data_IF_705792498337
#
_entry.id   IF_705792498337
#
_cell.length_a   1.000
_cell.length_b   1.000
_cell.length_c   1.000
_cell.angle_alpha   90.00
_cell.angle_beta   90.00
_cell.angle_gamma   90.00
#
_symmetry.space_group_name_H-M   'P 1'
#
loop_
_entity.id
_entity.type
_entity.pdbx_description
1 polymer ?
#
# COMPACT_ATOMS: atom_id res chain seq x y z
N UNK A 1 38.64 60.05 17.78
CA UNK A 1 37.76 60.21 17.38
C UNK A 1 37.19 58.76 17.56
N UNK A 2 36.63 57.40 18.21
CA UNK A 2 35.44 57.99 18.81
C UNK A 2 35.68 56.32 18.51
N UNK A 3 35.10 55.85 19.54
CA UNK A 3 33.95 54.97 20.04
C UNK A 3 33.71 53.45 18.90
N UNK A 4 33.88 52.13 19.40
CA UNK A 4 33.46 51.39 20.38
C UNK A 4 31.85 50.90 19.64
N UNK A 5 31.71 49.55 19.88
CA UNK A 5 30.35 48.39 19.79
C UNK A 5 30.02 47.64 18.77
N UNK A 6 29.59 46.46 19.05
CA UNK A 6 28.98 45.30 18.10
C UNK A 6 27.94 45.50 18.50
N UNK A 7 26.78 45.06 17.72
CA UNK A 7 25.53 44.23 17.96
C UNK A 7 25.22 43.45 16.64
N UNK A 8 25.23 41.95 17.31
CA UNK A 8 23.99 41.47 17.73
C UNK A 8 22.89 41.23 16.85
N UNK A 9 22.76 40.40 16.00
CA UNK A 9 20.72 39.69 16.14
C UNK A 9 20.42 39.46 14.69
N UNK A 10 20.18 37.97 14.27
CA UNK A 10 18.98 37.75 13.72
C UNK A 10 18.82 37.86 12.24
N UNK A 11 18.90 36.58 11.03
CA UNK A 11 17.74 36.28 10.21
C UNK A 11 18.24 35.62 8.93
N UNK A 12 17.26 34.65 9.38
CA UNK A 12 17.16 34.08 8.25
C UNK A 12 17.81 32.68 7.57
N UNK A 13 17.15 31.95 8.15
CA UNK A 13 17.50 30.46 7.74
C UNK A 13 16.58 29.85 7.00
N UNK A 14 16.82 30.51 5.66
CA UNK A 14 15.96 29.84 4.57
C UNK A 14 17.09 29.75 3.30
N UNK A 15 17.75 28.71 2.91
CA UNK A 15 18.66 28.36 1.83
C UNK A 15 17.90 27.55 1.27
N UNK A 16 17.68 27.21 -0.30
CA UNK A 16 17.79 26.80 -1.29
C UNK A 16 16.19 26.10 -1.88
N UNK A 17 16.03 26.73 -3.05
CA UNK A 17 15.06 26.48 -4.09
C UNK A 17 16.12 27.04 -4.88
N UNK A 18 16.85 26.26 -5.74
CA UNK A 18 17.45 26.84 -7.11
C UNK A 18 16.81 26.25 -8.46
N UNK A 19 16.99 27.46 -9.31
CA UNK A 19 16.16 27.71 -10.82
C UNK A 19 17.06 26.77 -11.43
N UNK A 20 16.54 25.86 -12.44
CA UNK A 20 16.89 25.77 -13.54
C UNK A 20 16.21 25.55 -14.96
N UNK A 21 16.35 26.32 -15.87
CA UNK A 21 15.27 26.12 -16.74
C UNK A 21 16.27 25.81 -18.07
N UNK A 22 15.84 25.03 -18.72
CA UNK A 22 16.75 25.14 -20.38
C UNK A 22 15.68 24.34 -21.13
N UNK A 23 14.90 24.94 -22.11
CA UNK A 23 14.05 24.70 -23.57
C UNK A 23 15.40 24.61 -24.34
N UNK A 24 14.78 23.13 -25.09
CA UNK A 24 15.19 23.17 -26.26
C UNK A 24 13.76 22.17 -27.28
N UNK A 25 13.48 23.12 -28.56
CA UNK A 25 12.55 22.71 -29.35
C UNK A 25 12.97 21.85 -30.97
N UNK A 26 11.80 21.62 -31.47
CA UNK A 26 11.94 21.24 -32.83
C UNK A 26 12.32 19.59 -32.71
N UNK A 27 11.63 18.31 -33.48
CA UNK A 27 10.68 19.23 -35.23
C UNK A 27 10.00 17.59 -35.26
N UNK A 28 8.58 17.21 -35.68
CA UNK A 28 8.24 16.55 -36.09
C UNK A 28 8.89 16.21 -37.39
N UNK A 29 8.86 15.02 -37.94
CA UNK A 29 8.69 14.49 -39.56
C UNK A 29 8.21 12.84 -39.70
N UNK A 30 6.81 12.74 -40.18
CA UNK A 30 6.58 11.38 -40.19
C UNK A 30 7.00 10.74 -41.73
N UNK A 31 6.89 9.40 -41.62
CA UNK A 31 7.66 8.12 -42.89
C UNK A 31 6.80 7.19 -42.79
N UNK A 32 5.15 7.33 -43.65
CA UNK A 32 4.53 5.76 -43.72
C UNK A 32 5.36 4.96 -44.85
N UNK A 33 5.05 3.75 -44.43
CA UNK A 33 5.03 2.32 -45.41
C UNK A 33 6.44 2.09 -46.21
N UNK A 34 6.59 0.57 -45.87
CA UNK A 34 6.73 -0.15 -47.10
C UNK A 34 7.99 -0.79 -46.68
N UNK A 35 8.06 -1.97 -46.25
CA UNK A 35 8.83 -2.96 -47.25
C UNK A 35 8.58 -4.29 -45.87
N UNK A 36 8.19 -5.42 -46.57
CA UNK A 36 8.21 -6.83 -46.12
C UNK A 36 9.72 -7.23 -46.25
N UNK A 37 10.30 -7.31 -45.19
CA UNK A 37 11.80 -8.16 -44.99
C UNK A 37 11.58 -9.07 -43.65
N UNK A 38 11.16 -10.66 -44.41
CA UNK A 38 11.33 -11.68 -44.00
C UNK A 38 12.48 -11.72 -42.94
N UNK A 39 11.99 -11.43 -41.59
CA UNK A 39 13.08 -11.60 -40.44
C UNK A 39 13.68 -10.67 -39.60
N UNK A 40 12.39 -9.56 -39.42
CA UNK A 40 12.44 -8.60 -38.50
C UNK A 40 11.85 -8.58 -37.29
N UNK A 41 12.61 -9.18 -35.91
CA UNK A 41 12.35 -8.79 -34.90
C UNK A 41 10.92 -7.96 -35.04
N UNK A 42 9.91 -8.86 -34.23
CA UNK A 42 8.62 -7.71 -33.76
C UNK A 42 9.52 -7.11 -32.80
N UNK A 43 9.38 -6.08 -32.08
CA UNK A 43 9.44 -4.91 -30.72
C UNK A 43 8.20 -5.48 -30.18
N UNK A 44 8.12 -6.24 -29.11
CA UNK A 44 6.91 -6.35 -28.41
C UNK A 44 6.27 -5.13 -28.22
N UNK A 45 5.38 -5.02 -28.48
CA UNK A 45 3.73 -3.59 -28.22
C UNK A 45 3.99 -3.57 -26.82
N UNK A 46 5.04 -4.02 -25.91
CA UNK A 46 4.75 -3.96 -24.52
C UNK A 46 5.60 -4.52 -23.76
N UNK A 47 5.77 -4.59 -22.26
CA UNK A 47 6.61 -5.47 -21.67
C UNK A 47 6.37 -6.94 -21.72
N UNK A 48 6.58 -8.00 -22.37
CA UNK A 48 6.38 -8.98 -22.27
C UNK A 48 7.32 -10.02 -23.84
N UNK A 49 6.98 -10.68 -24.16
CA UNK A 49 7.54 -11.73 -25.26
C UNK A 49 6.64 -12.34 -26.14
N UNK A 50 7.17 -11.87 -27.97
CA UNK A 50 5.71 -12.92 -28.49
C UNK A 50 6.56 -13.98 -28.79
N UNK A 51 5.28 -15.20 -29.12
CA UNK A 51 5.41 -16.41 -29.44
C UNK A 51 6.19 -16.92 -30.39
N UNK A 52 7.08 -18.17 -30.32
CA UNK A 52 6.73 -18.25 -31.86
C UNK A 52 5.63 -19.10 -32.67
N UNK A 53 5.56 -19.40 -33.59
CA UNK A 53 4.30 -20.19 -34.16
C UNK A 53 4.15 -21.35 -33.49
N UNK A 54 2.99 -21.79 -33.32
CA UNK A 54 3.10 -23.29 -32.79
C UNK A 54 1.40 -23.39 -33.18
N UNK A 55 1.02 -25.07 -33.19
CA UNK A 55 -0.09 -25.79 -33.03
C UNK A 55 -0.24 -26.97 -32.06
N UNK A 56 -1.60 -27.18 -32.26
CA UNK A 56 -1.74 -27.91 -30.98
C UNK A 56 -3.51 -28.91 -31.82
N UNK A 57 -3.26 -29.71 -31.01
CA UNK A 57 -4.18 -31.30 -31.27
C UNK A 57 -4.98 -31.46 -30.27
N UNK A 58 -5.51 -30.42 -28.93
CA UNK A 58 -6.40 -30.57 -28.35
C UNK A 58 -7.99 -30.44 -28.68
N UNK A 59 -8.90 -30.59 -28.11
CA UNK A 59 -9.88 -30.93 -29.20
C UNK A 59 -10.46 -29.21 -29.54
N UNK A 60 -10.71 -29.36 -30.63
CA UNK A 60 -10.95 -28.67 -31.78
C UNK A 60 -10.01 -28.24 -32.73
N UNK A 61 -8.56 -28.49 -32.20
CA UNK A 61 -7.46 -27.71 -32.80
C UNK A 61 -6.83 -26.38 -32.67
N UNK A 62 -5.83 -25.40 -32.53
CA UNK A 62 -5.42 -24.35 -32.35
C UNK A 62 -4.08 -24.27 -33.17
N UNK A 63 -3.79 -23.18 -33.46
CA UNK A 63 -2.77 -22.35 -34.51
C UNK A 63 -2.39 -20.89 -34.21
N UNK A 64 -1.11 -20.68 -33.77
CA UNK A 64 -0.77 -19.31 -33.09
C UNK A 64 0.28 -18.88 -34.46
N UNK A 65 0.12 -17.73 -35.34
CA UNK A 65 1.30 -17.38 -36.02
C UNK A 65 2.39 -16.59 -35.51
N UNK A 66 3.29 -16.59 -36.36
CA UNK A 66 4.10 -15.82 -36.22
C UNK A 66 3.60 -13.97 -35.59
N UNK A 67 4.03 -14.02 -33.97
CA UNK A 67 3.93 -12.49 -33.51
C UNK A 67 2.14 -12.28 -32.87
N UNK A 68 1.79 -13.80 -33.52
CA UNK A 68 0.29 -13.47 -32.90
C UNK A 68 -0.23 -14.06 -31.56
N UNK A 69 0.54 -14.35 -30.69
CA UNK A 69 0.54 -14.20 -29.29
C UNK A 69 1.37 -13.71 -28.61
N UNK A 70 1.33 -12.33 -27.42
CA UNK A 70 1.86 -11.94 -26.91
C UNK A 70 1.90 -12.45 -25.73
N UNK A 71 2.33 -12.57 -24.93
CA UNK A 71 2.57 -12.92 -23.68
C UNK A 71 3.57 -11.94 -22.76
N UNK A 72 2.54 -11.06 -22.19
CA UNK A 72 2.45 -9.65 -21.55
C UNK A 72 1.41 -9.43 -21.40
N UNK A 73 1.08 -7.83 -21.43
CA UNK A 73 -0.25 -7.12 -21.15
C UNK A 73 -0.60 -6.81 -23.08
N UNK A 74 -1.86 -6.75 -22.89
CA UNK A 74 -2.37 -7.05 -24.18
C UNK A 74 -2.28 -5.25 -24.93
N UNK A 75 -2.14 -4.66 -24.11
CA UNK A 75 -2.15 -3.20 -23.90
C UNK A 75 -0.98 -2.29 -23.15
N UNK A 76 0.43 -1.37 -23.69
CA UNK A 76 1.03 -0.90 -23.25
C UNK A 76 0.69 -0.07 -22.37
N UNK A 77 -0.38 0.68 -22.14
CA UNK A 77 -1.67 1.75 -21.85
C UNK A 77 -1.67 1.11 -20.10
N UNK A 78 -1.74 2.01 -18.91
CA UNK A 78 -1.72 1.47 -17.82
C UNK A 78 -3.06 1.98 -17.40
N UNK A 79 -4.06 1.00 -16.98
CA UNK A 79 -3.80 0.20 -16.56
C UNK A 79 -3.45 -1.37 -17.13
N UNK A 80 -2.49 -1.91 -16.76
CA UNK A 80 -2.17 -2.80 -17.90
C UNK A 80 -3.68 -4.32 -17.99
N UNK A 81 -3.59 -5.22 -18.51
CA UNK A 81 -4.47 -5.77 -18.81
C UNK A 81 -4.16 -6.93 -19.45
N UNK A 82 -4.66 -8.11 -19.11
CA UNK A 82 -3.87 -9.93 -20.05
C UNK A 82 -4.82 -10.86 -20.10
N UNK A 83 -4.43 -10.95 -21.56
CA UNK A 83 -5.00 -11.66 -21.97
C UNK A 83 -5.62 -13.05 -21.12
N UNK A 84 -6.71 -13.66 -21.18
CA UNK A 84 -7.27 -14.92 -20.36
C UNK A 84 -7.77 -16.33 -21.23
N UNK A 85 -7.69 -15.84 -22.60
CA UNK A 85 -7.81 -16.82 -24.02
C UNK A 85 -7.07 -16.95 -24.58
N UNK A 86 -6.02 -17.94 -24.17
CA UNK A 86 -5.03 -18.23 -24.99
C UNK A 86 -5.80 -18.73 -27.04
N UNK A 87 -5.28 -18.37 -27.61
CA UNK A 87 -5.76 -18.40 -29.16
C UNK A 87 -6.73 -17.83 -29.92
N UNK A 88 -7.49 -16.54 -29.05
CA UNK A 88 -8.21 -16.25 -29.78
C UNK A 88 -7.24 -14.64 -30.19
N UNK A 89 -7.88 -13.76 -31.22
CA UNK A 89 -7.29 -12.81 -31.73
C UNK A 89 -7.70 -11.63 -30.76
N UNK A 90 -7.00 -10.67 -30.30
CA UNK A 90 -6.92 -9.25 -29.80
C UNK A 90 -7.67 -8.48 -30.73
N UNK A 91 -9.23 -7.69 -30.25
CA UNK A 91 -9.84 -6.81 -31.00
C UNK A 91 -9.79 -6.23 -29.63
N UNK A 92 -9.32 -4.52 -30.32
CA UNK A 92 -8.78 -3.23 -29.60
C UNK A 92 -9.94 -2.88 -29.20
N UNK A 93 -11.74 -3.04 -30.00
CA UNK A 93 -12.57 -2.46 -29.32
C UNK A 93 -13.37 -3.51 -28.12
N UNK A 94 -12.74 -4.26 -27.72
CA UNK A 94 -12.74 -5.48 -26.48
C UNK A 94 -14.60 -4.66 -25.82
N UNK A 95 -15.53 -4.41 -26.62
CA UNK A 95 -16.73 -3.95 -26.41
C UNK A 95 -17.13 -5.16 -25.27
N UNK A 96 -16.50 -5.64 -24.56
CA UNK A 96 -17.49 -7.27 -23.67
C UNK A 96 -17.92 -6.62 -22.56
N UNK A 97 -18.23 -7.59 -21.96
CA UNK A 97 -19.67 -6.98 -20.26
C UNK A 97 -18.08 -7.70 -19.34
N UNK A 98 -18.02 -6.83 -17.95
CA UNK A 98 -16.75 -6.80 -17.49
C UNK A 98 -17.41 -7.60 -15.58
N UNK A 99 -17.25 -8.56 -15.32
CA UNK A 99 -17.23 -9.42 -14.55
C UNK A 99 -16.60 -9.16 -13.61
N UNK A 100 -16.75 -8.71 -11.67
CA UNK A 100 -15.65 -9.00 -11.10
C UNK A 100 -15.28 -10.47 -10.58
N UNK A 101 -14.43 -10.32 -10.59
CA UNK A 101 -13.76 -11.75 -9.89
C UNK A 101 -13.66 -12.04 -8.43
N UNK A 102 -14.17 -12.52 -7.40
CA UNK A 102 -14.55 -12.62 -5.83
C UNK A 102 -13.99 -13.78 -5.69
N UNK A 103 -12.98 -14.68 -6.25
CA UNK A 103 -12.46 -15.54 -6.05
C UNK A 103 -11.22 -15.94 -5.20
N UNK A 104 -10.38 -16.63 -4.75
CA UNK A 104 -9.04 -16.31 -3.87
C UNK A 104 -8.08 -16.04 -5.43
N UNK A 105 -8.20 -16.93 -6.35
CA UNK A 105 -7.16 -16.47 -7.49
C UNK A 105 -7.66 -15.19 -8.30
N UNK A 106 -8.89 -14.51 -7.95
CA UNK A 106 -9.43 -13.38 -8.73
C UNK A 106 -8.26 -12.68 -7.57
N UNK A 107 -8.36 -12.28 -5.79
CA UNK A 107 -8.18 -11.31 -4.85
C UNK A 107 -6.00 -11.69 -5.00
N UNK A 108 -6.05 -13.10 -5.57
CA UNK A 108 -3.86 -13.36 -5.95
C UNK A 108 -4.48 -12.56 -7.44
N UNK A 109 -4.57 -12.70 -8.28
CA UNK A 109 -4.47 -12.07 -9.08
C UNK A 109 -4.42 -10.18 -9.18
N UNK A 110 -5.59 -10.23 -8.56
CA UNK A 110 -5.59 -8.16 -8.12
C UNK A 110 -4.49 -7.93 -7.19
N UNK A 111 -4.01 -8.72 -6.65
CA UNK A 111 -2.63 -7.80 -5.64
C UNK A 111 -1.43 -8.41 -6.62
N UNK A 112 -1.30 -9.66 -7.46
CA UNK A 112 -0.24 -9.29 -7.90
C UNK A 112 -0.09 -8.48 -8.95
N UNK A 113 -1.11 -8.27 -9.86
CA UNK A 113 -1.50 -7.11 -11.15
C UNK A 113 -1.22 -5.51 -10.35
N UNK A 114 -1.73 -5.43 -9.08
CA UNK A 114 -1.64 -3.83 -8.49
C UNK A 114 0.28 -4.03 -8.16
N UNK A 115 0.27 -4.92 -7.52
CA UNK A 115 2.34 -4.92 -7.02
C UNK A 115 3.30 -4.65 -8.55
N UNK A 116 2.73 -5.25 -9.51
CA UNK A 116 3.58 -5.06 -10.43
C UNK A 116 2.92 -4.18 -11.96
N UNK A 117 1.79 -3.60 -11.80
CA UNK A 117 1.52 -2.74 -12.76
C UNK A 117 2.11 -1.63 -12.92
N UNK A 118 3.28 -1.28 -12.14
CA UNK A 118 4.37 0.14 -12.50
C UNK A 118 5.63 -0.85 -13.22
N UNK A 119 5.83 -2.00 -13.35
CA UNK A 119 7.24 -2.64 -13.42
C UNK A 119 7.11 -2.73 -14.45
N UNK A 120 8.32 -2.42 -15.90
CA UNK A 120 7.68 -2.62 -17.23
C UNK A 120 9.20 -3.77 -17.52
N UNK A 121 9.16 -4.57 -16.47
CA UNK A 121 10.35 -5.75 -17.11
C UNK A 121 9.49 -6.66 -17.83
N UNK A 122 10.13 -7.22 -19.25
CA UNK A 122 9.67 -7.98 -19.97
C UNK A 122 9.56 -9.27 -19.24
N UNK A 123 10.43 -10.06 -18.56
CA UNK A 123 10.11 -11.09 -17.77
C UNK A 123 9.40 -11.33 -16.70
N UNK A 124 9.20 -10.29 -16.02
CA UNK A 124 8.00 -10.13 -14.97
C UNK A 124 6.54 -10.31 -15.63
N UNK A 125 6.02 -8.91 -16.36
CA UNK A 125 5.55 -9.28 -17.09
C UNK A 125 4.60 -10.48 -18.25
N UNK A 126 5.41 -11.08 -18.74
CA UNK A 126 5.51 -12.16 -19.32
C UNK A 126 5.15 -13.18 -18.33
N UNK A 127 6.00 -13.48 -17.15
CA UNK A 127 5.63 -14.43 -16.19
C UNK A 127 3.82 -13.72 -15.44
N UNK A 128 3.52 -13.03 -15.17
CA UNK A 128 2.24 -12.51 -14.67
C UNK A 128 1.10 -13.26 -15.40
N UNK A 129 1.55 -12.89 -16.74
CA UNK A 129 0.81 -13.03 -18.13
C UNK A 129 0.26 -14.52 -18.10
N UNK A 130 1.69 -15.53 -17.91
CA UNK A 130 1.15 -16.82 -17.52
C UNK A 130 0.65 -17.53 -16.53
N UNK A 131 1.04 -16.82 -15.57
CA UNK A 131 0.12 -17.00 -14.33
C UNK A 131 -1.23 -17.07 -14.59
N UNK A 132 -1.59 -15.90 -14.95
CA UNK A 132 -2.96 -15.59 -15.44
C UNK A 132 -3.56 -16.47 -16.20
N UNK A 133 -2.91 -17.10 -17.21
CA UNK A 133 -3.55 -17.76 -18.12
C UNK A 133 -3.59 -19.55 -17.56
N UNK A 134 -2.45 -19.81 -16.25
CA UNK A 134 -3.21 -20.91 -15.54
C UNK A 134 -3.92 -20.75 -15.13
N UNK A 135 -4.38 -19.98 -14.59
CA UNK A 135 -5.66 -19.99 -13.29
C UNK A 135 -7.13 -19.38 -13.96
N UNK A 136 -7.16 -18.47 -15.27
CA UNK A 136 -8.23 -18.12 -15.93
C UNK A 136 -8.70 -17.87 -17.04
N UNK A 137 -7.60 -19.09 -17.93
CA UNK A 137 -8.12 -19.23 -19.30
C UNK A 137 -9.34 -20.07 -19.42
N UNK A 138 -9.51 -19.68 -20.39
CA UNK A 138 -11.11 -20.31 -20.56
C UNK A 138 -11.26 -21.51 -21.24
N UNK A 139 -9.88 -21.86 -21.88
CA UNK A 139 -9.45 -23.03 -22.08
C UNK A 139 -8.30 -24.12 -22.23
N UNK A 140 -8.17 -24.42 -21.22
CA UNK A 140 -7.16 -24.90 -20.23
C UNK A 140 -6.42 -25.78 -21.26
N UNK A 141 -7.26 -26.47 -21.83
CA UNK A 141 -6.95 -27.47 -22.49
C UNK A 141 -5.75 -27.25 -23.55
N UNK A 142 -6.23 -26.25 -24.31
CA UNK A 142 -5.65 -25.60 -25.28
C UNK A 142 -4.20 -25.17 -24.78
N UNK A 143 -4.26 -23.97 -23.36
CA UNK A 143 -3.09 -23.55 -22.42
C UNK A 143 -2.13 -24.43 -22.33
N UNK A 144 -2.76 -25.95 -21.76
CA UNK A 144 -1.67 -26.78 -21.04
C UNK A 144 -1.15 -27.50 -22.41
N UNK A 145 -1.74 -27.81 -23.61
CA UNK A 145 -1.38 -27.90 -24.61
C UNK A 145 0.07 -26.79 -25.36
N UNK A 146 0.02 -26.15 -25.13
CA UNK A 146 0.57 -24.94 -25.71
C UNK A 146 1.97 -24.91 -24.94
N UNK A 147 1.64 -24.82 -23.40
CA UNK A 147 3.09 -24.45 -22.28
C UNK A 147 3.88 -25.76 -22.98
N UNK A 148 3.67 -26.58 -23.32
CA UNK A 148 4.85 -28.00 -23.79
C UNK A 148 5.49 -27.78 -25.40
N UNK A 149 4.97 -26.59 -25.76
CA UNK A 149 5.26 -26.31 -27.19
C UNK A 149 5.89 -24.93 -27.09
N UNK A 150 5.47 -24.04 -26.55
CA UNK A 150 5.92 -22.57 -26.17
C UNK A 150 7.06 -22.65 -26.63
N UNK A 151 7.76 -22.06 -27.33
CA UNK A 151 9.19 -21.28 -27.36
C UNK A 151 8.79 -19.73 -27.75
N UNK A 152 9.74 -18.84 -27.42
CA UNK A 152 9.65 -16.91 -26.82
C UNK A 152 10.68 -16.51 -28.23
N UNK A 153 10.09 -15.15 -28.55
CA UNK A 153 11.18 -14.65 -29.54
C UNK A 153 11.93 -13.76 -28.22
N UNK A 154 13.18 -14.10 -28.35
CA UNK A 154 14.23 -13.06 -27.64
C UNK A 154 13.68 -13.42 -25.68
N UNK A 155 13.43 -14.78 -25.88
CA UNK A 155 13.41 -14.86 -23.84
C UNK A 155 13.20 -16.18 -23.87
N UNK A 156 13.19 -16.40 -22.74
CA UNK A 156 13.69 -18.08 -22.41
C UNK A 156 12.28 -18.79 -21.35
N UNK A 157 11.48 -19.94 -22.44
CA UNK A 157 10.00 -19.83 -21.65
C UNK A 157 9.98 -20.22 -19.91
N UNK A 158 11.48 -20.94 -20.02
CA UNK A 158 11.65 -21.73 -18.65
C UNK A 158 11.55 -20.90 -17.48
N UNK A 159 12.23 -19.24 -17.76
CA UNK A 159 12.47 -18.10 -17.20
C UNK A 159 11.67 -18.18 -16.86
N UNK A 160 10.55 -17.53 -17.85
CA UNK A 160 9.24 -17.32 -17.52
C UNK A 160 8.08 -18.14 -16.52
N UNK A 161 8.25 -19.55 -16.85
CA UNK A 161 7.78 -20.49 -16.17
C UNK A 161 7.88 -20.74 -14.56
N UNK A 162 9.46 -20.71 -14.16
CA UNK A 162 9.90 -20.26 -13.05
C UNK A 162 9.51 -19.30 -12.40
N UNK A 163 9.59 -18.11 -13.11
CA UNK A 163 9.13 -16.95 -12.60
C UNK A 163 7.75 -16.77 -12.18
N UNK A 164 6.92 -17.19 -13.15
CA UNK A 164 5.31 -17.12 -13.16
C UNK A 164 4.81 -17.69 -11.37
N UNK A 165 5.95 -19.17 -11.41
CA UNK A 165 5.57 -19.75 -10.30
C UNK A 165 5.80 -19.23 -9.21
N UNK A 166 6.79 -18.53 -8.77
CA UNK A 166 7.26 -17.94 -7.90
C UNK A 166 6.42 -16.22 -7.95
N UNK A 167 6.21 -15.50 -8.40
CA UNK A 167 5.19 -14.51 -8.63
C UNK A 167 3.83 -14.82 -8.21
N UNK A 168 2.97 -15.81 -8.49
CA UNK A 168 2.27 -16.40 -7.74
C UNK A 168 2.23 -17.00 -6.51
N UNK A 169 3.34 -17.53 -6.27
CA UNK A 169 3.58 -17.64 -4.57
C UNK A 169 3.59 -16.62 -3.83
N UNK A 170 3.92 -15.24 -4.47
CA UNK A 170 4.05 -14.00 -3.68
C UNK A 170 2.89 -13.94 -3.07
N UNK A 171 2.11 -14.19 -4.05
CA UNK A 171 0.32 -13.86 -3.22
C UNK A 171 0.35 -14.41 -1.87
N UNK A 172 0.95 -15.20 -1.57
CA UNK A 172 0.45 -15.77 0.19
C UNK A 172 1.30 -14.85 1.18
N UNK A 173 1.61 -13.51 0.43
CA UNK A 173 2.15 -12.40 1.07
C UNK A 173 0.74 -11.53 1.22
N UNK A 174 -0.10 -11.76 0.54
CA UNK A 174 -1.34 -10.62 0.37
C UNK A 174 -1.77 -10.20 1.66
N UNK A 175 -1.86 -9.06 2.15
CA UNK A 175 -2.56 -8.88 4.05
C UNK A 175 -4.15 -9.46 3.55
N UNK A 176 -4.56 -10.42 4.32
CA UNK A 176 -5.80 -10.59 4.85
C UNK A 176 -6.75 -10.08 5.56
N UNK A 177 -6.65 -9.62 6.86
CA UNK A 177 -7.49 -8.91 7.75
C UNK A 177 -6.62 -7.50 8.67
N UNK A 178 -7.38 -6.67 8.39
CA UNK A 178 -6.71 -5.47 9.25
C UNK A 178 -7.80 -5.79 10.82
N UNK A 179 -6.28 -5.93 11.35
CA UNK A 179 -6.82 -5.91 12.95
C UNK A 179 -6.54 -4.77 13.73
N UNK A 180 -7.23 -3.83 14.33
CA UNK A 180 -6.38 -2.53 15.06
C UNK A 180 -6.15 -2.85 16.42
N UNK A 181 -5.47 -2.58 17.56
CA UNK A 181 -5.23 -2.60 18.74
C UNK A 181 -4.85 -1.16 19.24
N UNK A 182 -4.80 -1.40 20.71
CA UNK A 182 -4.17 -0.14 21.55
C UNK A 182 -3.58 -0.13 22.88
N UNK A 183 -2.66 0.90 23.27
CA UNK A 183 -1.60 0.43 24.44
C UNK A 183 -1.77 2.14 25.08
N UNK A 184 -1.86 2.13 26.14
CA UNK A 184 -2.09 3.32 27.12
C UNK A 184 -0.49 3.45 27.39
N UNK A 185 0.31 4.39 27.89
CA UNK A 185 1.58 4.51 27.65
C UNK A 185 1.58 5.41 29.03
N UNK A 186 0.60 6.54 29.20
CA UNK A 186 1.04 7.31 30.45
C UNK A 186 -0.44 7.55 30.81
N UNK A 187 -1.36 6.59 31.60
CA UNK A 187 -2.46 6.88 32.12
C UNK A 187 -3.47 6.87 30.67
N UNK A 188 -4.44 7.46 30.57
CA UNK A 188 -5.24 7.96 29.52
C UNK A 188 -4.89 8.52 28.60
N UNK A 189 -3.99 9.29 28.74
CA UNK A 189 -3.38 10.64 28.19
C UNK A 189 -2.37 10.81 26.86
N UNK A 190 -1.62 9.27 26.55
CA UNK A 190 -0.95 9.06 25.91
C UNK A 190 -0.79 7.11 25.49
N UNK A 191 -0.66 6.49 24.48
CA UNK A 191 -0.61 5.67 24.42
C UNK A 191 0.02 5.20 22.63
N UNK A 192 -0.05 4.03 22.08
CA UNK A 192 0.42 3.77 20.99
C UNK A 192 -1.43 3.00 20.23
N UNK A 193 -1.16 3.25 18.78
CA UNK A 193 -1.87 2.38 18.36
C UNK A 193 -1.40 1.53 17.08
N UNK A 194 -1.59 0.20 17.25
CA UNK A 194 -1.00 -0.72 16.24
C UNK A 194 -1.83 -1.59 15.01
N UNK A 195 -1.44 -0.87 13.77
CA UNK A 195 -2.75 -1.32 12.67
C UNK A 195 -2.48 -2.61 12.60
N UNK A 196 -1.95 -3.79 12.79
CA UNK A 196 -2.02 -5.15 12.78
C UNK A 196 -2.35 -5.86 11.07
N UNK A 197 -1.65 -5.05 10.27
CA UNK A 197 -2.34 -5.85 9.19
C UNK A 197 -1.59 -6.59 8.64
N UNK A 198 -1.81 -7.72 8.39
CA UNK A 198 -0.83 -9.46 8.20
C UNK A 198 -1.92 -9.70 7.32
N UNK A 199 -1.04 -11.12 6.80
CA UNK A 199 -1.18 -12.28 6.18
C UNK A 199 -2.20 -13.16 6.28
N UNK A 200 -2.70 -14.22 6.03
CA UNK A 200 -4.09 -15.06 6.30
C UNK A 200 -3.14 -15.86 7.49
N UNK A 201 -2.22 -16.24 7.55
CA UNK A 201 -1.32 -17.41 8.32
C UNK A 201 -0.33 -16.40 9.52
N UNK A 202 -1.12 -14.81 9.44
CA UNK A 202 -0.78 -14.38 10.62
C UNK A 202 1.07 -13.11 10.86
N UNK A 203 1.37 -13.71 9.72
CA UNK A 203 2.98 -13.07 9.51
C UNK A 203 2.40 -11.21 9.40
N UNK A 204 3.88 -10.26 9.74
CA UNK A 204 3.64 -9.48 9.26
C UNK A 204 3.92 -8.65 7.55
N UNK A 205 2.65 -7.98 7.06
CA UNK A 205 3.13 -7.68 6.11
C UNK A 205 3.79 -5.98 5.60
N UNK A 206 4.79 -6.14 4.57
CA UNK A 206 5.82 -5.24 4.00
C UNK A 206 4.69 -4.73 3.20
N UNK A 207 4.83 -2.90 3.28
CA UNK A 207 4.35 -2.35 1.66
C UNK A 207 2.95 -2.20 1.94
N UNK A 208 2.27 -2.30 2.65
CA UNK A 208 0.86 -2.52 2.53
C UNK A 208 0.44 -0.75 2.99
N UNK A 209 -0.20 -0.03 1.91
CA UNK A 209 -0.70 1.53 2.59
C UNK A 209 -2.18 1.25 3.71
N UNK A 210 -1.97 2.05 4.07
CA UNK A 210 -3.14 2.67 5.08
C UNK A 210 -3.21 3.89 5.40
N UNK A 211 -4.58 4.42 6.00
CA UNK A 211 -5.17 5.58 7.00
C UNK A 211 -5.69 5.18 7.91
N UNK A 212 -5.25 5.72 9.10
CA UNK A 212 -5.55 5.97 9.94
C UNK A 212 -6.27 7.09 11.14
N UNK A 213 -7.75 7.09 11.10
CA UNK A 213 -8.17 8.56 11.67
C UNK A 213 -9.14 8.62 12.87
N UNK A 214 -8.77 9.07 13.95
CA UNK A 214 -9.63 9.55 15.38
C UNK A 214 -10.72 10.12 14.54
N UNK A 215 -12.05 9.97 14.36
CA UNK A 215 -13.27 10.32 13.63
C UNK A 215 -13.72 10.85 15.19
N UNK A 216 -13.58 11.12 16.69
CA UNK A 216 -13.94 11.67 17.42
C UNK A 216 -12.87 12.82 17.59
N UNK A 217 -11.80 13.06 16.73
CA UNK A 217 -10.87 13.86 17.32
C UNK A 217 -10.61 14.52 18.52
N UNK A 218 -10.58 13.85 19.24
CA UNK A 218 -9.93 13.67 20.57
C UNK A 218 -8.19 13.08 21.15
N UNK A 219 -7.90 12.49 20.21
CA UNK A 219 -6.76 11.95 20.23
C UNK A 219 -5.67 12.12 18.73
N UNK A 220 -4.90 12.81 19.14
CA UNK A 220 -3.49 13.25 17.89
C UNK A 220 -2.63 12.13 18.09
N UNK A 221 -1.89 11.79 16.34
CA UNK A 221 -0.77 11.19 16.74
C UNK A 221 0.36 12.12 16.78
N UNK A 222 1.63 11.76 17.50
CA UNK A 222 2.52 12.55 17.90
C UNK A 222 3.31 12.93 16.55
N UNK A 223 3.56 12.11 15.78
CA UNK A 223 4.46 12.37 14.59
C UNK A 223 4.03 13.55 13.67
N UNK A 224 2.44 13.46 13.72
CA UNK A 224 1.98 14.38 12.83
C UNK A 224 0.93 15.74 13.27
N UNK A 225 1.05 16.15 13.93
CA UNK A 225 0.28 16.53 15.30
C UNK A 225 -1.21 16.78 14.23
N UNK A 226 -1.45 16.09 14.30
CA UNK A 226 -3.18 15.58 13.44
C UNK A 226 -4.08 14.42 13.71
N UNK A 227 -5.13 14.18 13.88
CA UNK A 227 -5.86 13.40 13.81
C UNK A 227 -6.13 12.02 12.53
N UNK A 228 -5.00 12.20 11.92
CA UNK A 228 -5.33 11.47 10.57
C UNK A 228 -3.72 11.05 10.29
N UNK A 229 -3.69 9.76 10.10
CA UNK A 229 -2.09 9.62 9.50
C UNK A 229 -2.30 8.73 8.02
N UNK A 230 -1.40 8.90 7.22
CA UNK A 230 -0.83 7.55 6.17
C UNK A 230 0.28 7.09 6.36
N UNK A 231 0.17 5.99 6.45
CA UNK A 231 1.31 4.77 6.40
C UNK A 231 1.15 4.10 5.25
N UNK A 232 2.99 3.29 5.69
CA UNK A 232 3.03 1.84 4.68
C UNK A 232 3.87 0.97 5.73
N UNK A 233 2.95 -0.15 5.66
CA UNK A 233 3.36 -1.12 6.63
C UNK A 233 4.94 -1.93 6.41
N UNK A 234 5.74 -2.05 7.29
CA UNK A 234 6.98 -2.11 7.46
C UNK A 234 7.61 -3.71 7.52
N UNK A 235 6.59 -4.93 7.54
CA UNK A 235 6.78 -6.01 7.67
C UNK A 235 7.22 -6.40 9.11
N UNK A 236 6.32 -5.49 10.27
CA UNK A 236 6.79 -5.85 11.48
C UNK A 236 5.70 -5.40 12.06
N UNK A 237 6.07 -5.26 13.32
CA UNK A 237 4.90 -5.00 14.55
C UNK A 237 5.26 -3.31 14.63
N UNK A 238 3.78 -2.32 14.83
CA UNK A 238 4.29 -0.49 14.26
C UNK A 238 3.54 -0.76 15.71
N UNK A 239 4.13 0.83 16.11
CA UNK A 239 3.45 1.57 16.84
C UNK A 239 3.25 3.09 17.09
N UNK A 240 2.31 3.76 16.79
CA UNK A 240 1.54 4.70 16.40
C UNK A 240 1.31 5.23 17.49
N UNK A 241 2.25 6.60 17.84
CA UNK A 241 2.14 7.53 19.31
C UNK A 241 1.01 7.99 19.64
N UNK A 242 0.01 8.21 20.27
CA UNK A 242 -0.93 9.24 20.51
C UNK A 242 -1.03 10.15 21.66
N UNK A 243 -1.22 10.82 21.39
CA UNK A 243 -1.47 11.88 22.70
C UNK A 243 -3.18 12.47 22.51
N UNK A 244 -3.63 12.49 23.65
CA UNK A 244 -5.27 12.97 24.10
C UNK A 244 -4.90 14.54 24.25
N UNK A 245 -6.42 15.49 22.96
CA UNK A 245 -6.41 16.71 22.97
C UNK A 245 -7.58 17.07 23.63
N UNK A 246 -8.55 15.90 24.20
CA UNK A 246 -9.37 16.37 24.60
C UNK A 246 -10.03 14.93 26.19
N UNK A 247 -11.10 15.04 26.69
CA UNK A 247 -11.34 14.10 27.21
C UNK A 247 -12.47 13.25 26.87
N UNK A 248 -12.61 11.71 26.48
CA UNK A 248 -13.78 11.22 25.98
C UNK A 248 -13.63 9.94 25.35
N UNK A 249 -14.02 9.76 24.65
CA UNK A 249 -14.27 8.03 23.84
C UNK A 249 -13.43 8.73 22.80
N UNK A 250 -12.10 7.81 21.98
CA UNK A 250 -11.51 7.97 20.91
C UNK A 250 -12.71 6.90 20.16
N UNK A 251 -12.72 7.06 18.21
CA UNK A 251 -12.81 6.41 17.41
C UNK A 251 -11.83 6.42 16.47
N UNK A 252 -10.75 5.38 16.85
CA UNK A 252 -9.62 4.96 15.20
C UNK A 252 -10.43 3.99 14.47
N UNK A 253 -10.16 4.88 13.56
CA UNK A 253 -10.74 3.98 12.25
C UNK A 253 -9.49 4.05 11.47
N UNK A 254 -9.20 2.43 10.97
CA UNK A 254 -7.99 2.07 10.40
C UNK A 254 -8.31 1.67 8.82
N UNK A 255 -8.42 2.25 7.83
CA UNK A 255 -8.69 2.20 6.29
C UNK A 255 -7.73 1.36 5.29
N UNK A 256 -8.05 0.57 4.44
CA UNK A 256 -6.86 0.82 3.55
C UNK A 256 -7.60 0.14 2.08
N UNK A 257 -7.06 0.21 1.16
CA UNK A 257 -7.14 0.08 -0.39
C UNK A 257 -7.02 -1.85 -0.60
N UNK A 258 -8.09 -2.13 -1.19
CA UNK A 258 -7.72 -3.80 -1.53
C UNK A 258 -7.73 -3.75 -3.27
N UNK A 259 -7.05 -4.13 -3.81
CA UNK A 259 -6.80 -4.47 -5.08
C UNK A 259 -8.14 -5.32 -5.75
N UNK A 260 -8.88 -5.14 -6.71
CA UNK A 260 -10.06 -6.10 -7.47
C UNK A 260 -9.38 -6.20 -8.97
N UNK A 261 -9.95 -6.77 -9.60
CA UNK A 261 -9.91 -7.67 -10.49
C UNK A 261 -11.22 -7.84 -11.45
N UNK A 262 -11.45 -7.79 -12.65
CA UNK A 262 -12.02 -8.42 -13.29
C UNK A 262 -12.23 -9.01 -14.78
N UNK A 263 -12.85 -9.62 -15.34
CA UNK A 263 -12.53 -10.70 -16.40
C UNK A 263 -13.98 -9.46 -17.31
N UNK A 264 -13.21 -10.01 -18.59
CA UNK A 264 -14.16 -9.60 -19.80
C UNK A 264 -15.20 -10.77 -20.34
N UNK A 265 -16.20 -10.92 -20.70
CA UNK A 265 -17.03 -11.71 -22.10
C UNK A 265 -17.57 -10.83 -23.34
N UNK A 266 -16.36 -11.31 -23.85
CA UNK A 266 -16.00 -10.47 -25.69
C UNK A 266 -16.67 -11.24 -26.68
N UNK A 267 -17.13 -10.83 -27.66
CA UNK A 267 -16.72 -11.68 -29.10
C UNK A 267 -15.42 -11.42 -29.85
N UNK A 268 -14.35 -11.12 -28.90
CA UNK A 268 -13.49 -11.71 -29.79
C UNK A 268 -11.75 -12.02 -28.26
N UNK A 269 -10.88 -11.83 -27.72
CA UNK A 269 -10.52 -12.14 -26.67
C UNK A 269 -10.89 -11.56 -25.55
N UNK A 270 -11.04 -12.69 -24.41
CA UNK A 270 -11.07 -12.26 -22.92
C UNK A 270 -9.84 -11.59 -22.27
N UNK A 271 -10.30 -10.26 -21.23
CA UNK A 271 -8.88 -9.77 -20.80
C UNK A 271 -9.46 -10.31 -19.27
N UNK A 272 -8.34 -10.26 -18.49
CA UNK A 272 -8.49 -9.63 -16.95
C UNK A 272 -7.93 -8.34 -16.59
N UNK A 273 -8.75 -7.31 -16.00
CA UNK A 273 -8.29 -5.77 -15.93
C UNK A 273 -7.84 -5.32 -14.31
N UNK A 274 -7.10 -4.98 -14.44
CA UNK A 274 -7.63 -3.78 -12.52
C UNK A 274 -9.11 -3.47 -12.26
N UNK A 275 -9.84 -3.40 -11.44
CA UNK A 275 -11.03 -2.44 -11.41
C UNK A 275 -10.88 -1.57 -9.84
N UNK A 276 -11.82 -0.59 -9.20
CA UNK A 276 -11.70 0.39 -8.50
C UNK A 276 -11.33 -0.85 -7.58
N UNK A 277 -10.44 -0.27 -6.34
CA UNK A 277 -9.83 -1.42 -5.17
C UNK A 277 -11.10 -1.24 -4.02
N UNK A 278 -11.31 -1.91 -3.22
CA UNK A 278 -12.37 -1.95 -2.43
C UNK A 278 -11.86 -1.54 -1.29
N UNK A 279 -12.88 -0.88 -0.28
CA UNK A 279 -12.29 -0.32 0.91
C UNK A 279 -12.06 -1.22 1.90
N UNK A 280 -11.41 -1.63 2.70
CA UNK A 280 -11.47 -2.23 3.99
C UNK A 280 -11.24 -1.39 5.20
N UNK A 281 -11.94 -1.59 6.68
CA UNK A 281 -11.89 -0.37 8.05
C UNK A 281 -11.75 -1.78 8.52
N UNK A 282 -11.25 -1.04 9.70
CA UNK A 282 -11.68 -1.30 11.38
C UNK A 282 -11.51 -0.45 12.08
N UNK A 283 -11.93 -0.60 13.39
CA UNK A 283 -12.41 0.75 13.86
C UNK A 283 -12.23 -0.01 15.73
N UNK A 284 -11.68 1.08 16.28
CA UNK A 284 -11.13 0.78 17.93
C UNK A 284 -11.47 2.19 18.86
N UNK A 285 -12.26 1.60 19.84
CA UNK A 285 -12.82 2.72 21.01
C UNK A 285 -12.20 2.55 21.93
N UNK A 286 -11.70 3.64 22.54
CA UNK A 286 -11.24 3.41 24.18
C UNK A 286 -11.53 5.08 24.88
N UNK A 287 -11.13 5.09 25.81
CA UNK A 287 -11.35 6.45 26.78
C UNK A 287 -9.86 7.34 27.01
N UNK A 288 -9.90 8.32 26.64
CA UNK A 288 -8.81 9.05 26.76
C UNK A 288 -8.86 10.02 27.61
N UNK A 289 -8.00 10.66 28.17
CA UNK A 289 -8.02 11.93 29.20
C UNK A 289 -7.03 13.00 28.97
N UNK A 290 -7.08 14.06 28.06
CA UNK A 290 -6.29 15.26 28.78
C UNK A 290 -5.68 15.64 29.67
N UNK A 291 -7.09 15.87 30.63
CA UNK A 291 -6.86 16.71 31.68
C UNK A 291 -6.64 15.70 33.05
N UNK A 292 -6.17 15.74 33.80
CA UNK A 292 -5.58 15.01 35.03
C UNK A 292 -6.08 15.88 36.37
N UNK A 293 -7.19 15.88 36.93
CA UNK A 293 -7.85 16.03 38.10
C UNK A 293 -6.96 15.77 39.22
N UNK A 294 -5.91 16.57 40.04
CA UNK A 294 -5.09 15.45 40.95
C UNK A 294 -5.83 15.42 42.11
N UNK A 295 -6.41 14.26 42.81
CA UNK A 295 -7.06 14.72 44.34
C UNK A 295 -6.12 14.61 44.85
N UNK A 296 -5.97 15.78 46.14
CA UNK A 296 -5.01 15.97 47.14
C UNK A 296 -6.21 15.41 48.00
N UNK A 297 -5.49 14.57 49.29
CA UNK A 297 -6.19 14.33 50.82
C UNK A 297 -5.51 14.84 51.41
N UNK A 298 -5.59 15.57 52.45
CA UNK A 298 -5.22 15.88 53.73
C UNK A 298 -6.13 15.22 54.98
N UNK A 299 -4.87 14.38 55.64
CA UNK A 299 -5.43 13.97 56.51
C UNK A 299 -5.08 14.61 58.04
N UNK A 300 -5.78 15.01 58.60
CA UNK A 300 -5.28 16.28 59.72
C UNK A 300 -5.63 15.93 61.09
N UNK A 301 -4.73 14.69 61.69
CA UNK A 301 -4.87 14.27 63.09
C UNK A 301 -5.37 15.36 64.25
N UNK A 302 -6.50 15.44 64.90
CA UNK A 302 -6.75 16.10 65.67
C UNK A 302 -6.15 16.04 66.72
N UNK A 303 -5.06 17.14 67.06
CA UNK A 303 -3.87 17.28 68.22
C UNK A 303 -4.60 18.46 69.19
N UNK A 304 -5.28 18.12 70.02
CA UNK A 304 -5.43 19.42 71.40
C UNK A 304 -4.06 19.73 71.55
N UNK A 305 -4.08 21.18 71.41
CA UNK A 305 -2.80 21.70 71.66
C UNK A 305 -3.04 22.23 73.22
N UNK A 306 -1.74 22.47 73.81
CA UNK A 306 -1.77 22.98 75.00
C UNK A 306 -1.58 24.90 75.23
N UNK A 307 -1.64 25.66 76.20
CA UNK A 307 -1.44 27.35 75.73
C UNK A 307 0.01 27.51 75.88
N UNK A 308 0.21 28.01 74.19
CA UNK A 308 1.69 28.22 74.28
C UNK A 308 2.51 27.68 73.00
N UNK A 309 1.66 26.50 72.49
CA UNK A 309 2.43 25.37 71.56
C UNK A 309 1.82 26.27 70.22
N UNK A 310 3.18 26.55 69.75
CA UNK A 310 2.85 26.64 68.18
C UNK A 310 1.80 25.23 67.15
N UNK A 311 1.32 26.10 66.51
CA UNK A 311 0.72 25.06 65.53
C UNK A 311 1.70 24.66 64.15
N UNK A 312 2.00 23.79 63.82
CA UNK A 312 2.59 22.82 62.79
C UNK A 312 2.10 22.10 62.15
N UNK A 313 1.39 22.50 60.95
CA UNK A 313 1.21 21.72 59.85
C UNK A 313 1.98 20.88 59.01
N UNK A 314 1.89 19.71 58.81
CA UNK A 314 2.85 18.82 57.61
C UNK A 314 1.99 18.64 57.06
N UNK A 315 1.80 19.25 55.94
CA UNK A 315 1.29 18.65 54.76
C UNK A 315 2.13 18.05 53.81
N UNK A 316 1.73 16.44 53.93
CA UNK A 316 2.54 15.29 53.00
C UNK A 316 1.96 15.24 51.52
N UNK A 317 2.79 16.14 50.57
CA UNK A 317 2.04 15.94 49.24
C UNK A 317 2.98 14.78 48.94
N UNK A 318 2.56 13.52 48.58
CA UNK A 318 3.03 12.45 47.59
C UNK A 318 3.41 12.44 46.62
N UNK A 319 4.55 12.62 46.27
CA UNK A 319 4.73 12.70 44.24
C UNK A 319 5.45 11.53 44.30
N UNK A 320 5.12 10.75 43.30
CA UNK A 320 6.00 10.31 42.44
C UNK A 320 6.81 11.57 41.67
N UNK A 321 7.96 12.43 42.37
CA UNK A 321 9.06 13.21 42.23
C UNK A 321 8.27 14.99 43.27
N UNK A 322 8.99 15.17 44.13
CA UNK A 322 9.33 15.83 45.39
C UNK A 322 9.32 17.65 44.73
N UNK A 323 8.68 18.72 44.99
CA UNK A 323 8.89 20.11 45.18
C UNK A 323 8.38 20.54 46.35
N UNK A 324 9.45 20.92 47.08
CA UNK A 324 9.71 21.71 48.16
C UNK A 324 9.66 23.23 48.30
N UNK A 325 8.22 23.77 48.60
CA UNK A 325 8.20 25.61 49.07
C UNK A 325 7.23 25.82 49.93
N UNK A 326 7.77 26.94 50.49
CA UNK A 326 6.52 27.82 51.33
C UNK A 326 5.69 28.33 50.83
N UNK A 327 4.05 27.80 50.61
CA UNK A 327 3.10 28.54 50.58
C UNK A 327 3.22 29.75 51.26
N UNK A 328 2.53 30.70 51.08
CA UNK A 328 2.51 32.26 51.72
C UNK A 328 1.02 32.54 51.54
N UNK A 329 0.13 32.76 52.42
CA UNK A 329 -0.73 33.25 52.29
C UNK A 329 -1.07 34.84 52.47
N UNK A 330 -1.45 35.52 50.96
CA UNK A 330 -2.01 36.85 51.28
C UNK A 330 -3.98 36.82 50.75
#
# INVERSE_FOLDING_TARGET
>A
MGLKDNPERFHGLLKRLGKAAVALVASAATLAGGMLVAGTAQAAAGPGYYANPMSGSAAGGWWVGTGSFFLGPQDDSKPYKYCVEFSNPYDWQNQGTWTPVDTDDGKKAAYLVDKYQNDGDALTQAALAYAIHDHFDRNQAWWNEAKTKMTLVGGDINAVRNRAATIWAEANDMPSTIQASYRYMQGKRKGTFDPGIKTGDGRWVAGATYTITDLNKVAKFDGSNDYTITGTTTGAEEHLPWTATGNGKTNFQITRKIPRVAVSNSSSQDLLKPTDPETQSANIQFEVRRDFQPTVTTEVNSRELKRGETVQDKSTKDPLHNVTGPFIWR
#
